data_IF_864684456839
#
_entry.id   IF_864684456839
#
_cell.length_a   1.000
_cell.length_b   1.000
_cell.length_c   1.000
_cell.angle_alpha   90.00
_cell.angle_beta   90.00
_cell.angle_gamma   90.00
#
_symmetry.space_group_name_H-M   'P 1'
#
loop_
_entity.id
_entity.type
_entity.pdbx_description
1 polymer ?
#
# COMPACT_ATOMS: atom_id res chain seq x y z
N UNK A 1 -18.89 -27.27 -4.41
CA UNK A 1 -18.22 -25.95 -3.90
C UNK A 1 -16.84 -26.24 -4.31
N UNK A 2 -16.58 -24.72 -4.16
CA UNK A 2 -14.62 -25.38 -4.71
C UNK A 2 -13.82 -25.50 -3.45
N UNK A 3 -13.10 -26.76 -3.81
CA UNK A 3 -12.13 -27.58 -2.70
C UNK A 3 -11.83 -26.20 -2.10
N UNK A 4 -10.81 -26.65 -0.87
CA UNK A 4 -10.45 -25.66 0.19
C UNK A 4 -9.14 -25.82 0.04
N UNK A 5 -7.99 -24.80 0.07
CA UNK A 5 -6.58 -25.18 -0.30
C UNK A 5 -6.06 -24.82 0.66
N UNK A 6 -4.75 -25.84 1.21
CA UNK A 6 -3.93 -25.80 2.49
C UNK A 6 -3.49 -23.69 2.17
N UNK A 7 -3.55 -23.22 3.32
CA UNK A 7 -2.71 -22.02 3.24
C UNK A 7 -1.41 -21.63 3.03
N UNK A 8 -0.54 -22.91 3.43
CA UNK A 8 1.07 -23.17 3.43
C UNK A 8 1.14 -23.06 1.12
N UNK A 9 0.13 -24.36 0.63
CA UNK A 9 -0.02 -24.16 -0.74
C UNK A 9 -0.40 -23.21 -1.40
N UNK A 10 -1.77 -22.43 -0.99
CA UNK A 10 -2.28 -21.32 -1.94
C UNK A 10 -0.88 -19.94 -1.25
N UNK A 11 -0.49 -19.67 -0.39
CA UNK A 11 0.81 -18.90 -0.16
C UNK A 11 2.08 -18.83 -1.61
N UNK A 12 2.78 -20.57 -1.55
CA UNK A 12 3.61 -20.98 -2.48
C UNK A 12 3.01 -20.91 -4.07
N UNK A 13 1.49 -20.63 -4.03
CA UNK A 13 1.25 -20.34 -5.77
C UNK A 13 1.06 -19.24 -5.78
N UNK A 14 0.84 -18.31 -4.79
CA UNK A 14 0.57 -16.56 -4.61
C UNK A 14 2.07 -16.14 -4.81
N UNK A 15 3.28 -16.54 -4.31
CA UNK A 15 4.72 -16.46 -4.40
C UNK A 15 5.17 -16.70 -5.86
N UNK A 16 4.91 -17.68 -6.50
CA UNK A 16 5.45 -18.11 -7.67
C UNK A 16 5.06 -17.13 -8.87
N UNK A 17 3.55 -17.29 -8.90
CA UNK A 17 2.40 -16.70 -10.13
C UNK A 17 2.32 -15.41 -10.20
N UNK A 18 2.40 -14.31 -8.83
CA UNK A 18 2.12 -13.19 -8.56
C UNK A 18 2.93 -12.52 -7.94
N UNK A 19 3.48 -12.76 -6.70
CA UNK A 19 4.70 -12.04 -6.41
C UNK A 19 6.03 -11.96 -6.96
N UNK A 20 6.53 -12.75 -7.23
CA UNK A 20 7.84 -12.84 -7.68
C UNK A 20 7.90 -13.01 -9.27
N UNK A 21 6.99 -12.46 -9.69
CA UNK A 21 6.65 -12.31 -11.27
C UNK A 21 6.00 -11.10 -11.40
N UNK A 22 4.20 -11.81 -11.81
CA UNK A 22 3.70 -10.23 -12.30
C UNK A 22 3.45 -9.16 -11.13
N UNK A 23 3.64 -8.56 -10.05
CA UNK A 23 3.42 -7.52 -9.01
C UNK A 23 5.14 -7.34 -9.45
N UNK A 24 6.27 -7.96 -9.57
CA UNK A 24 7.45 -7.72 -9.40
C UNK A 24 7.57 -6.74 -10.94
N UNK A 25 7.23 -7.29 -12.14
CA UNK A 25 7.39 -6.44 -13.63
C UNK A 25 6.31 -5.37 -13.23
N UNK A 26 5.45 -5.49 -12.53
CA UNK A 26 4.84 -4.18 -12.19
C UNK A 26 3.24 -4.20 -12.20
N UNK A 27 2.72 -4.99 -12.41
CA UNK A 27 1.20 -5.77 -12.04
C UNK A 27 0.68 -5.49 -11.04
N UNK A 28 -0.79 -4.94 -11.14
CA UNK A 28 -1.49 -4.99 -9.87
C UNK A 28 -2.39 -6.05 -10.05
N UNK A 29 -2.91 -6.57 -9.02
CA UNK A 29 -3.85 -8.10 -8.30
C UNK A 29 -4.91 -7.57 -7.29
N UNK A 30 -6.10 -7.90 -7.37
CA UNK A 30 -6.92 -7.97 -6.41
C UNK A 30 -6.75 -9.69 -5.88
N UNK A 31 -7.34 -10.11 -4.88
CA UNK A 31 -7.52 -11.52 -4.85
C UNK A 31 -8.22 -11.71 -3.78
N UNK A 32 -9.32 -12.55 -2.69
CA UNK A 32 -10.43 -12.83 -2.07
C UNK A 32 -9.75 -14.35 -1.44
N UNK A 33 -9.55 -14.31 -0.14
CA UNK A 33 -9.41 -15.98 0.32
C UNK A 33 -10.12 -15.85 1.77
N UNK A 34 -11.19 -16.47 1.54
CA UNK A 34 -12.37 -17.12 2.34
C UNK A 34 -11.95 -18.02 3.02
N UNK A 35 -11.66 -18.10 4.44
CA UNK A 35 -11.27 -19.11 5.66
C UNK A 35 -11.68 -19.06 6.83
N UNK A 36 -11.81 -20.31 7.76
CA UNK A 36 -12.49 -19.61 9.25
C UNK A 36 -11.32 -18.61 9.90
N UNK A 37 -12.18 -17.55 10.63
CA UNK A 37 -11.85 -16.36 10.96
C UNK A 37 -10.71 -16.68 11.89
N UNK A 38 -10.60 -17.78 12.97
CA UNK A 38 -9.71 -18.48 13.60
C UNK A 38 -8.23 -18.56 12.96
N UNK A 39 -8.01 -18.48 11.79
CA UNK A 39 -6.91 -18.98 11.27
C UNK A 39 -6.37 -17.95 10.18
N UNK A 40 -7.27 -16.97 10.12
CA UNK A 40 -6.55 -15.88 9.44
C UNK A 40 -5.35 -15.23 9.89
N UNK A 41 -4.79 -15.19 11.50
CA UNK A 41 -3.98 -14.76 11.46
C UNK A 41 -2.72 -15.47 11.04
N UNK A 42 -3.21 -16.64 10.74
CA UNK A 42 -1.79 -17.64 10.11
C UNK A 42 -1.42 -16.95 8.55
N UNK A 43 -2.36 -16.84 8.06
CA UNK A 43 -1.93 -16.84 6.32
C UNK A 43 -1.46 -15.12 6.73
N UNK A 44 -1.99 -14.33 7.27
CA UNK A 44 -1.54 -12.63 7.81
C UNK A 44 -0.03 -13.11 8.32
N UNK A 45 0.40 -13.90 8.92
CA UNK A 45 2.12 -14.00 9.24
C UNK A 45 2.31 -14.64 8.16
N UNK A 46 2.05 -15.77 7.76
CA UNK A 46 2.98 -16.14 6.40
C UNK A 46 3.24 -15.24 5.00
N UNK A 47 2.46 -14.77 4.80
CA UNK A 47 2.11 -13.44 3.78
C UNK A 47 3.17 -12.25 3.55
N UNK A 48 3.08 -11.97 5.36
CA UNK A 48 4.26 -10.85 6.04
C UNK A 48 5.87 -11.77 6.02
N UNK A 49 5.45 -12.51 6.33
CA UNK A 49 7.23 -13.69 6.45
C UNK A 49 7.97 -13.34 4.64
N UNK A 50 6.60 -14.15 3.99
CA UNK A 50 7.37 -13.66 2.91
C UNK A 50 7.95 -12.59 1.94
N UNK A 51 7.01 -11.40 2.27
CA UNK A 51 6.99 -10.30 1.54
C UNK A 51 8.48 -9.73 2.31
N UNK A 52 8.75 -9.91 3.79
CA UNK A 52 10.03 -9.63 4.72
C UNK A 52 11.36 -10.05 3.89
N UNK A 53 11.11 -11.89 3.30
CA UNK A 53 12.23 -12.41 2.97
C UNK A 53 12.76 -11.49 1.42
N UNK A 54 11.97 -11.19 0.89
CA UNK A 54 12.16 -10.62 -0.70
C UNK A 54 11.67 -9.23 -0.63
N UNK A 55 12.31 -8.27 0.50
CA UNK A 55 12.05 -6.61 0.12
C UNK A 55 11.00 -6.30 -0.42
N UNK A 56 9.28 -6.75 -0.09
CA UNK A 56 8.72 -6.23 -0.53
C UNK A 56 7.95 -5.45 0.78
N UNK A 57 6.95 -4.73 0.55
CA UNK A 57 6.43 -3.65 1.67
C UNK A 57 5.24 -4.60 1.65
N UNK A 58 4.73 -4.88 3.10
CA UNK A 58 3.23 -5.53 3.84
C UNK A 58 2.94 -4.62 4.43
N UNK A 59 1.41 -4.16 4.00
CA UNK A 59 0.31 -3.61 4.38
C UNK A 59 -0.79 -4.27 4.71
N UNK A 60 -0.93 -4.23 6.64
CA UNK A 60 -2.06 -4.70 6.75
C UNK A 60 -3.14 -3.54 7.01
N UNK A 61 -4.45 -3.25 7.22
CA UNK A 61 -5.47 -3.18 6.75
C UNK A 61 -6.55 -3.71 8.09
N UNK A 62 -7.77 -3.79 8.98
CA UNK A 62 -8.16 -4.50 9.68
C UNK A 62 -9.16 -3.39 9.92
N UNK A 63 -10.67 -3.95 8.86
CA UNK A 63 -11.87 -3.56 9.19
C UNK A 63 -12.86 -3.34 10.46
N UNK A 64 -11.68 -3.64 11.75
CA UNK A 64 -11.99 -3.56 12.99
C UNK A 64 -12.19 -1.81 13.45
N UNK A 65 -10.77 -1.63 12.90
CA UNK A 65 -10.18 -0.32 13.20
C UNK A 65 -10.19 0.78 12.09
N UNK A 66 -10.27 0.13 10.86
CA UNK A 66 -10.36 1.03 10.01
C UNK A 66 -11.50 1.52 9.15
N UNK A 67 -11.94 2.39 8.96
CA UNK A 67 -13.24 2.76 7.82
C UNK A 67 -13.18 2.35 6.47
N UNK A 68 -13.06 0.70 6.36
CA UNK A 68 -12.58 0.15 4.84
C UNK A 68 -13.19 0.47 3.36
N UNK A 69 -14.63 0.89 4.25
CA UNK A 69 -15.71 1.58 2.83
C UNK A 69 -14.94 3.32 2.89
N UNK A 70 -14.50 3.93 3.58
CA UNK A 70 -13.83 5.53 3.19
C UNK A 70 -12.26 5.19 2.34
N UNK A 71 -12.60 5.36 1.00
CA UNK A 71 -10.97 5.69 0.18
C UNK A 71 -10.23 6.47 1.09
N UNK A 72 -10.45 7.38 1.90
CA UNK A 72 -9.23 8.42 2.34
C UNK A 72 -8.90 7.41 3.94
N UNK A 73 -9.42 7.05 4.36
CA UNK A 73 -9.05 6.03 5.68
C UNK A 73 -8.57 4.69 5.42
N UNK A 74 -8.78 4.39 4.30
CA UNK A 74 -7.70 3.40 3.93
C UNK A 74 -6.13 3.69 3.59
N UNK A 75 -6.43 5.06 3.04
CA UNK A 75 -4.91 6.03 2.50
C UNK A 75 -4.26 6.03 3.67
N UNK A 76 -4.96 6.40 4.67
CA UNK A 76 -4.08 7.13 6.06
C UNK A 76 -3.84 6.14 6.68
N UNK A 77 -4.74 4.56 7.02
CA UNK A 77 -4.10 3.67 7.95
C UNK A 77 -2.70 2.89 6.73
N UNK A 78 -2.72 3.05 5.53
CA UNK A 78 -1.66 2.43 4.59
C UNK A 78 -0.30 3.27 4.42
N UNK A 79 -0.87 4.12 4.77
CA UNK A 79 0.56 5.66 4.84
C UNK A 79 0.81 5.44 5.70
N UNK A 80 0.37 5.44 6.97
CA UNK A 80 0.88 5.17 8.64
C UNK A 80 1.68 3.91 9.04
N UNK A 81 2.03 2.86 8.18
CA UNK A 81 2.56 2.21 8.16
C UNK A 81 4.18 2.10 7.25
N UNK A 82 4.03 3.25 6.24
CA UNK A 82 5.43 3.25 5.39
C UNK A 82 6.27 4.22 6.09
N UNK A 83 7.14 3.76 6.20
CA UNK A 83 8.43 4.57 6.63
C UNK A 83 8.76 6.04 5.59
N UNK A 84 8.19 6.79 5.18
CA UNK A 84 8.48 7.83 4.86
C UNK A 84 10.02 8.30 4.45
N UNK A 85 10.31 8.49 5.60
CA UNK A 85 11.53 9.03 5.60
C UNK A 85 13.02 8.02 4.88
N UNK A 86 12.96 6.78 5.24
CA UNK A 86 13.50 6.32 4.56
C UNK A 86 13.33 5.77 3.18
N UNK A 87 12.03 5.81 2.53
CA UNK A 87 11.50 5.79 1.07
C UNK A 87 12.18 7.38 0.44
N UNK A 88 12.20 8.04 0.95
CA UNK A 88 12.73 9.42 0.50
C UNK A 88 14.06 9.54 0.20
N UNK A 89 14.92 8.79 1.28
CA UNK A 89 16.48 8.49 0.76
C UNK A 89 16.72 7.36 -0.06
N UNK A 90 16.17 6.40 -0.30
CA UNK A 90 16.22 5.59 -1.15
C UNK A 90 16.29 6.15 -2.81
N UNK A 91 15.14 6.85 -2.43
CA UNK A 91 14.91 7.66 -3.98
C UNK A 91 16.43 8.79 -4.20
N UNK A 92 16.76 9.62 -3.00
CA UNK A 92 17.85 10.60 -3.02
C UNK A 92 19.19 9.75 -3.43
N UNK A 93 19.22 8.32 -2.83
CA UNK A 93 20.75 7.50 -3.10
C UNK A 93 20.75 7.18 -4.73
N UNK A 94 19.11 6.33 -5.21
CA UNK A 94 18.92 6.36 -6.24
C UNK A 94 19.21 7.31 -7.32
N UNK A 95 18.44 8.39 -7.28
CA UNK A 95 19.26 9.23 -8.37
C UNK A 95 20.71 9.93 -8.34
N UNK A 96 21.22 10.19 -7.01
CA UNK A 96 22.69 10.34 -6.98
C UNK A 96 23.49 9.15 -7.90
N UNK A 97 23.31 8.11 -7.76
CA UNK A 97 23.93 6.98 -8.10
C UNK A 97 23.37 6.82 -9.58
N UNK A 98 22.33 7.22 -10.55
CA UNK A 98 21.87 7.44 -11.49
C UNK A 98 22.88 8.61 -12.64
N UNK A 99 23.76 9.40 -11.52
CA UNK A 99 24.52 10.60 -11.61
C UNK A 99 26.13 10.21 -11.86
N UNK A 100 26.06 8.90 -11.72
CA UNK A 100 27.49 8.49 -11.17
C UNK A 100 28.10 8.71 -9.57
N UNK A 101 26.92 9.36 -9.16
CA UNK A 101 27.86 9.63 -7.79
C UNK A 101 27.82 7.76 -7.09
N UNK A 102 29.10 7.65 -6.33
CA UNK A 102 28.95 6.59 -5.23
C UNK A 102 28.27 6.65 -4.20
N UNK A 103 27.21 5.53 -3.63
CA UNK A 103 26.50 5.54 -3.25
C UNK A 103 26.37 3.93 -2.19
N UNK A 104 27.21 3.72 -2.90
CA UNK A 104 27.76 2.04 -2.08
C UNK A 104 28.31 2.05 -0.52
N UNK A 105 27.14 1.18 0.18
CA UNK A 105 27.54 1.03 1.50
C UNK A 105 27.04 2.57 2.35
N UNK A 106 26.23 3.21 1.51
CA UNK A 106 25.54 4.07 2.70
C UNK A 106 24.41 3.45 2.84
N UNK A 107 24.05 3.13 4.36
CA UNK A 107 22.82 2.76 4.83
C UNK A 107 22.04 3.54 4.66
N UNK A 108 20.76 3.52 4.15
CA UNK A 108 19.62 4.67 3.81
C UNK A 108 18.82 4.25 5.01
N UNK A 109 19.40 3.47 6.20
CA UNK A 109 18.12 3.49 7.34
C UNK A 109 19.42 4.35 8.64
N UNK A 110 20.47 4.73 8.23
CA UNK A 110 21.09 5.50 8.56
C UNK A 110 20.64 6.47 9.46
N UNK A 111 21.45 6.93 10.74
CA UNK A 111 21.20 8.36 11.05
C UNK A 111 22.01 9.48 10.84
N UNK A 112 22.91 9.19 9.89
CA UNK A 112 23.85 10.16 9.22
C UNK A 112 22.86 10.85 8.36
N UNK A 113 23.44 12.08 7.94
CA UNK A 113 22.50 12.87 6.82
C UNK A 113 23.47 11.83 5.44
N UNK A 114 22.29 12.04 4.50
CA UNK A 114 22.97 11.31 3.32
C UNK A 114 23.26 12.14 2.62
N UNK A 115 23.06 13.54 2.65
CA UNK A 115 23.67 14.37 1.40
C UNK A 115 25.83 14.16 1.57
N UNK A 116 25.11 14.50 3.11
CA UNK A 116 27.24 14.96 3.80
C UNK A 116 28.00 13.23 3.68
N UNK A 117 26.99 11.81 4.02
CA UNK A 117 27.66 10.68 3.32
C UNK A 117 28.17 10.53 2.07
N UNK A 118 27.16 10.91 1.16
CA UNK A 118 27.79 10.91 -0.56
C UNK A 118 28.78 11.73 -0.36
N UNK A 119 28.97 13.03 -0.17
CA UNK A 119 29.79 13.93 -0.31
C UNK A 119 31.20 13.52 0.11
N UNK A 120 31.10 12.48 1.67
CA UNK A 120 32.49 12.48 1.69
C UNK A 120 32.97 11.25 0.75
N UNK A 121 31.97 9.98 0.04
CA UNK A 121 32.31 8.78 -0.08
C UNK A 121 32.84 8.83 -1.68
N UNK A 122 32.78 10.38 -1.90
CA UNK A 122 32.60 11.20 -3.55
C UNK A 122 34.37 11.83 -3.39
N UNK A 123 34.22 12.39 -2.00
CA UNK A 123 35.80 13.58 -1.83
C UNK A 123 35.44 14.45 -2.13
N UNK A 124 34.09 15.35 -2.04
CA UNK A 124 33.94 17.03 -2.24
C UNK A 124 32.69 17.13 -1.49
N UNK A 125 32.25 18.16 -1.46
CA UNK A 125 31.22 19.10 -0.70
C UNK A 125 30.13 18.94 -0.90
N UNK A 126 29.38 18.96 0.33
CA UNK A 126 27.57 18.73 -0.12
C UNK A 126 27.05 19.79 -0.43
N UNK A 127 27.34 20.32 -0.81
CA UNK A 127 26.75 21.75 -1.90
C UNK A 127 26.79 21.12 -3.35
N UNK A 128 28.51 20.64 -3.56
CA UNK A 128 28.10 20.16 -4.85
C UNK A 128 26.65 18.94 -5.49
N UNK A 129 26.88 18.06 -4.56
CA UNK A 129 26.23 17.07 -4.44
C UNK A 129 24.23 17.70 -5.02
N UNK A 130 24.33 18.65 -3.31
CA UNK A 130 23.21 19.38 -3.76
C UNK A 130 22.52 19.84 -5.17
N UNK A 131 23.28 20.74 -5.84
CA UNK A 131 24.07 21.30 -6.69
C UNK A 131 22.75 20.57 -8.23
N UNK A 132 23.51 19.14 -8.32
CA UNK A 132 23.27 18.12 -8.85
C UNK A 132 22.28 17.53 -8.09
N UNK A 133 21.87 17.22 -7.35
CA UNK A 133 20.35 16.34 -7.23
C UNK A 133 19.08 17.33 -7.74
N UNK A 134 19.46 18.85 -7.04
CA UNK A 134 17.83 19.45 -7.67
C UNK A 134 17.26 19.56 -8.34
N UNK A 135 17.95 19.48 -10.39
CA UNK A 135 17.59 19.38 -11.46
C UNK A 135 16.98 17.49 -11.18
N UNK A 136 17.59 16.87 -10.89
CA UNK A 136 17.12 15.35 -10.86
C UNK A 136 15.51 15.21 -10.30
N UNK A 137 15.51 15.90 -8.87
CA UNK A 137 14.24 15.79 -8.18
C UNK A 137 13.17 16.35 -8.97
N UNK A 138 13.65 17.36 -9.85
CA UNK A 138 12.58 18.18 -10.66
C UNK A 138 11.83 17.57 -11.38
N UNK A 139 12.97 16.74 -12.13
CA UNK A 139 13.02 16.15 -13.57
C UNK A 139 12.13 14.62 -13.11
N UNK A 140 12.28 14.08 -12.24
CA UNK A 140 12.10 12.68 -12.01
C UNK A 140 10.67 12.44 -10.79
N UNK A 141 10.95 13.49 -9.86
CA UNK A 141 9.89 13.50 -9.10
C UNK A 141 8.70 14.43 -9.41
N UNK A 142 9.12 16.11 -9.52
CA UNK A 142 8.45 16.95 -9.40
C UNK A 142 7.29 16.81 -10.67
N UNK A 143 8.02 16.64 -11.86
CA UNK A 143 7.29 16.31 -12.97
C UNK A 143 6.85 15.17 -13.70
N UNK A 144 7.30 13.91 -12.32
CA UNK A 144 6.62 12.71 -12.64
C UNK A 144 5.18 12.44 -12.70
N UNK A 145 4.20 12.09 -13.70
CA UNK A 145 2.84 12.29 -14.24
C UNK A 145 2.42 11.08 -13.73
N UNK A 146 3.21 10.12 -13.45
CA UNK A 146 2.12 8.83 -12.62
C UNK A 146 2.38 8.82 -11.35
N UNK A 147 2.27 10.06 -10.88
CA UNK A 147 1.75 10.47 -9.11
C UNK A 147 0.86 11.90 -9.58
N UNK A 148 -0.06 11.69 -8.40
CA UNK A 148 -0.66 12.94 -8.37
C UNK A 148 -0.33 14.15 -7.80
N UNK A 149 -0.32 15.48 -8.24
CA UNK A 149 0.03 17.16 -8.03
C UNK A 149 0.60 16.98 -6.79
N UNK A 150 0.00 17.06 -5.85
CA UNK A 150 -0.16 17.27 -4.13
C UNK A 150 1.14 16.18 -3.82
N UNK A 151 0.66 14.55 -4.03
CA UNK A 151 2.08 13.78 -3.50
C UNK A 151 3.15 13.96 -4.01
N UNK A 152 3.38 14.37 -5.22
CA UNK A 152 4.68 14.82 -5.74
C UNK A 152 5.47 15.75 -5.46
N UNK A 153 4.60 16.74 -5.16
CA UNK A 153 5.07 17.92 -4.25
C UNK A 153 6.16 17.33 -2.92
N UNK A 154 5.02 16.85 -1.85
CA UNK A 154 5.34 16.11 -0.98
C UNK A 154 6.12 15.44 -1.03
N UNK A 155 7.01 14.62 -2.07
CA UNK A 155 7.75 14.02 -2.04
C UNK A 155 9.03 14.83 -2.28
N UNK A 156 9.37 15.60 -3.49
CA UNK A 156 10.15 16.29 -3.53
C UNK A 156 10.74 17.06 -2.25
N UNK A 157 9.71 17.79 -1.74
CA UNK A 157 9.96 17.93 -0.10
C UNK A 157 10.86 16.97 0.78
N UNK A 158 10.28 15.91 0.70
CA UNK A 158 10.79 14.97 2.16
C UNK A 158 12.26 14.84 1.25
N UNK A 159 12.39 14.69 0.10
CA UNK A 159 13.50 14.07 -0.20
C UNK A 159 14.67 15.45 0.24
N UNK A 160 14.03 16.86 0.08
CA UNK A 160 14.86 18.01 0.61
C UNK A 160 15.30 18.12 1.84
N UNK A 161 14.11 17.53 2.66
CA UNK A 161 14.45 16.97 4.31
C UNK A 161 15.40 16.66 4.76
N UNK A 162 15.93 15.25 3.97
CA UNK A 162 16.88 14.81 4.15
C UNK A 162 18.44 15.31 4.23
N UNK A 163 18.46 16.39 3.94
CA UNK A 163 19.37 17.15 4.21
C UNK A 163 19.59 17.96 5.69
N UNK A 164 18.34 17.77 6.63
CA UNK A 164 18.23 18.60 7.72
C UNK A 164 17.81 17.95 8.94
N UNK A 165 18.49 17.43 9.67
CA UNK A 165 18.81 16.84 10.51
C UNK A 165 19.06 17.68 11.62
N UNK A 166 17.99 18.42 11.85
CA UNK A 166 18.14 19.60 13.16
C UNK A 166 18.81 18.83 14.33
N UNK A 167 20.04 20.09 14.99
CA UNK A 167 20.31 19.40 16.04
C UNK A 167 19.27 19.30 17.28
N UNK A 168 18.57 20.26 17.23
CA UNK A 168 16.81 20.07 18.48
C UNK A 168 16.82 18.80 18.22
N UNK A 169 16.52 17.66 17.28
CA UNK A 169 16.08 16.70 17.01
C UNK A 169 14.77 16.55 16.40
N UNK A 170 13.90 17.89 16.07
CA UNK A 170 12.73 17.80 14.81
C UNK A 170 12.84 17.70 13.85
N UNK A 171 12.09 16.93 13.08
CA UNK A 171 12.09 16.91 12.01
C UNK A 171 11.24 18.05 11.08
N UNK A 172 12.17 18.44 10.19
CA UNK A 172 11.57 19.77 9.39
C UNK A 172 10.26 19.17 8.21
N UNK A 173 9.96 17.97 8.34
CA UNK A 173 9.18 17.43 7.22
C UNK A 173 7.49 17.07 8.18
N UNK A 174 8.45 17.04 9.09
CA UNK A 174 6.57 16.44 10.40
C UNK A 174 5.25 17.08 9.60
N UNK A 175 5.34 18.08 9.76
CA UNK A 175 3.39 18.73 9.15
C UNK A 175 3.56 17.69 7.54
N UNK A 176 4.38 17.08 6.91
CA UNK A 176 3.83 16.12 5.53
C UNK A 176 4.23 14.82 5.81
N UNK A 177 4.47 14.79 7.02
CA UNK A 177 4.18 13.33 7.69
C UNK A 177 2.74 13.25 8.18
N UNK A 178 2.37 13.97 9.30
CA UNK A 178 1.39 14.36 9.74
C UNK A 178 0.21 14.35 8.66
N UNK A 179 0.23 15.24 7.85
CA UNK A 179 -0.93 15.66 6.76
C UNK A 179 -0.72 13.95 5.84
N UNK A 180 0.01 13.21 5.15
CA UNK A 180 -0.28 12.07 4.46
C UNK A 180 -0.42 11.04 5.75
N UNK A 181 -0.33 11.04 6.53
CA UNK A 181 -0.60 9.92 7.52
C UNK A 181 -1.93 10.20 8.18
N UNK A 182 -2.77 11.21 8.08
CA UNK A 182 -4.27 11.09 8.86
C UNK A 182 -3.98 12.01 10.14
N UNK A 183 -2.64 12.07 11.09
CA UNK A 183 -2.23 12.38 12.03
C UNK A 183 -2.57 13.79 12.56
N UNK A 184 -2.64 14.89 11.24
CA UNK A 184 -2.87 16.65 11.29
C UNK A 184 -3.42 16.54 9.71
N UNK A 185 -4.68 15.96 9.05
CA UNK A 185 -4.99 16.09 7.83
C UNK A 185 -5.63 17.79 6.75
N UNK A 186 -5.21 18.71 8.29
CA UNK A 186 -5.24 20.22 7.57
C UNK A 186 -4.53 20.61 6.78
N UNK A 187 -5.08 21.00 5.85
CA UNK A 187 -4.42 21.72 4.52
C UNK A 187 -3.72 22.89 4.96
N UNK A 188 -3.77 24.02 5.80
CA UNK A 188 -3.46 24.79 6.46
C UNK A 188 -1.94 24.16 7.07
N UNK A 189 -1.91 23.39 7.18
CA UNK A 189 -0.06 22.80 8.01
C UNK A 189 0.58 22.73 7.00
N UNK A 190 -0.12 22.79 5.58
CA UNK A 190 0.70 22.02 4.30
C UNK A 190 0.99 22.94 3.28
N UNK A 191 0.05 23.88 3.24
CA UNK A 191 0.00 25.28 2.44
C UNK A 191 1.54 25.80 2.31
N UNK A 192 2.41 25.79 3.42
CA UNK A 192 3.64 26.53 3.51
C UNK A 192 4.71 25.58 2.16
N UNK A 193 4.21 24.37 1.72
CA UNK A 193 4.96 23.16 0.79
C UNK A 193 4.05 23.87 -0.43
N UNK A 194 3.08 24.36 -0.74
CA UNK A 194 2.33 24.78 -1.78
C UNK A 194 1.53 23.32 -2.21
N UNK A 195 1.27 22.66 -1.26
CA UNK A 195 0.18 21.62 -1.32
C UNK A 195 -1.75 22.34 -0.86
N UNK A 196 -2.55 22.55 -2.14
CA UNK A 196 -3.76 22.66 -2.10
C UNK A 196 -4.72 21.79 -1.95
N UNK A 197 -4.76 20.60 -2.23
CA UNK A 197 -5.47 19.73 -2.59
C UNK A 197 -5.54 18.12 -0.80
N UNK A 198 -6.57 18.59 -0.24
CA UNK A 198 -6.48 17.32 0.59
C UNK A 198 -6.51 16.12 0.37
N UNK A 199 -6.32 15.01 1.57
CA UNK A 199 -6.87 13.45 0.76
C UNK A 199 -8.31 13.58 1.44
N UNK A 200 -9.36 13.16 0.98
CA UNK A 200 -10.59 13.08 0.54
C UNK A 200 -11.29 12.01 -0.22
N UNK A 201 -12.33 11.97 0.05
CA UNK A 201 -13.11 10.80 -0.36
C UNK A 201 -13.11 10.47 -2.06
N UNK A 202 -12.96 12.17 -3.10
CA UNK A 202 -12.49 11.99 -4.39
C UNK A 202 -11.29 12.20 -4.89
N UNK A 203 -10.13 12.17 -3.68
CA UNK A 203 -8.59 12.34 -4.26
C UNK A 203 -7.86 10.84 -3.73
N UNK A 204 -8.70 10.39 -2.94
CA UNK A 204 -7.87 9.46 -2.15
C UNK A 204 -6.91 8.39 -3.08
N UNK A 205 -7.51 7.93 -3.79
CA UNK A 205 -7.66 6.68 -5.22
C UNK A 205 -6.52 6.90 -5.50
N UNK A 206 -5.97 8.44 -5.93
CA UNK A 206 -5.04 9.04 -6.46
C UNK A 206 -3.58 9.01 -5.74
N UNK A 207 -3.79 9.27 -4.33
CA UNK A 207 -3.32 8.62 -3.29
C UNK A 207 -2.42 7.46 -3.25
N UNK A 208 -3.20 6.44 -3.04
CA UNK A 208 -2.83 5.22 -2.92
C UNK A 208 -2.26 5.16 -4.27
N UNK A 209 -2.77 5.19 -5.09
CA UNK A 209 -1.81 4.77 -6.65
C UNK A 209 -0.33 5.50 -6.60
N UNK A 210 -0.40 6.81 -5.85
CA UNK A 210 0.92 7.58 -6.42
C UNK A 210 1.82 7.24 -5.02
N UNK A 211 1.36 6.71 -3.42
CA UNK A 211 1.79 5.72 -2.66
C UNK A 211 2.65 4.72 -3.21
N UNK A 212 1.62 3.64 -3.28
CA UNK A 212 2.71 2.40 -3.97
C UNK A 212 3.40 2.35 -5.35
N UNK A 213 3.25 3.43 -6.37
CA UNK A 213 4.36 3.86 -7.34
C UNK A 213 5.21 4.19 -6.43
N UNK A 214 5.20 5.18 -5.72
CA UNK A 214 6.83 5.99 -5.06
C UNK A 214 7.32 4.91 -4.02
N UNK A 215 6.45 3.65 -3.24
CA UNK A 215 7.34 2.47 -2.55
C UNK A 215 8.25 1.62 -3.50
N UNK A 216 7.88 1.49 -4.74
CA UNK A 216 8.67 0.82 -6.23
C UNK A 216 9.50 1.45 -6.75
N UNK A 217 9.56 2.89 -6.36
CA UNK A 217 10.47 3.78 -7.28
C UNK A 217 11.30 4.05 -6.37
N UNK A 218 11.18 3.79 -5.01
CA UNK A 218 12.26 3.78 -3.94
C UNK A 218 12.92 2.24 -3.79
N UNK A 219 12.63 1.78 -4.73
CA UNK A 219 13.36 0.02 -5.07
C UNK A 219 13.06 -1.46 -4.57
N UNK A 220 11.31 -1.12 -3.83
CA UNK A 220 11.05 -1.89 -3.08
C UNK A 220 10.59 -2.81 -4.52
N UNK A 221 10.53 -4.45 -4.30
CA UNK A 221 9.76 -5.44 -5.29
C UNK A 221 8.50 -5.48 -5.65
N UNK A 222 7.69 -5.08 -4.51
CA UNK A 222 6.46 -4.80 -4.59
C UNK A 222 5.66 -4.42 -3.50
N UNK A 223 4.23 -4.48 -3.04
CA UNK A 223 3.75 -4.22 -2.01
C UNK A 223 2.59 -5.10 -1.76
N UNK A 224 2.33 -5.79 -0.81
CA UNK A 224 1.14 -6.39 -0.10
C UNK A 224 -0.02 -5.93 0.79
N UNK A 225 -0.88 -5.65 0.12
CA UNK A 225 -1.81 -4.88 1.01
C UNK A 225 -2.87 -5.93 1.45
N UNK A 226 -2.58 -6.55 2.49
CA UNK A 226 -3.63 -7.74 3.44
C UNK A 226 -5.29 -6.61 4.14
N UNK A 227 -5.95 -7.12 3.44
CA UNK A 227 -7.37 -6.24 4.12
C UNK A 227 -8.16 -7.31 5.05
N UNK A 228 -8.47 -7.61 6.12
CA UNK A 228 -9.29 -8.25 6.84
C UNK A 228 -10.99 -8.04 6.52
N UNK A 229 -11.18 -8.13 6.09
CA UNK A 229 -12.70 -8.14 5.57
C UNK A 229 -13.93 -8.37 6.86
N UNK A 230 -13.77 -9.08 7.74
CA UNK A 230 -14.83 -9.75 8.40
C UNK A 230 -15.22 -9.14 9.29
N UNK A 231 -15.43 -8.12 9.57
CA UNK A 231 -15.96 -6.78 10.40
C UNK A 231 -16.84 -6.45 9.57
N UNK A 232 -16.87 -6.77 8.39
CA UNK A 232 -17.63 -5.85 7.51
C UNK A 232 -18.78 -7.01 7.03
N UNK A 233 -18.93 -8.20 7.26
CA UNK A 233 -19.68 -9.42 7.23
C UNK A 233 -20.46 -9.40 7.96
N UNK A 234 -20.35 -9.22 9.06
CA UNK A 234 -21.42 -9.10 10.51
C UNK A 234 -22.43 -8.76 10.20
N UNK A 235 -23.87 -9.47 10.65
CA UNK A 235 -24.82 -9.50 9.78
C UNK A 235 -25.63 -8.41 11.23
N UNK A 236 -25.16 -8.41 12.16
CA UNK A 236 -25.56 -7.75 13.63
C UNK A 236 -24.59 -7.47 14.26
N UNK A 237 -24.80 -6.09 14.96
CA UNK A 237 -23.62 -5.16 15.96
C UNK A 237 -23.47 -6.45 16.75
N UNK A 238 -22.16 -7.06 17.07
CA UNK A 238 -22.02 -7.87 18.00
C UNK A 238 -21.50 -7.00 19.89
N UNK A 239 -21.82 -5.88 19.96
CA UNK A 239 -21.87 -4.87 20.81
C UNK A 239 -20.86 -4.67 21.87
N UNK A 240 -19.63 -5.07 21.09
CA UNK A 240 -18.36 -5.35 21.81
C UNK A 240 -17.63 -3.96 21.81
N UNK A 241 -18.30 -2.94 21.54
CA UNK A 241 -17.94 -1.56 21.15
C UNK A 241 -16.73 -1.10 20.42
N UNK A 242 -16.79 -1.82 19.61
CA UNK A 242 -16.43 -2.16 18.44
C UNK A 242 -16.46 -1.15 17.06
N UNK A 243 -15.97 -1.38 15.76
CA UNK A 243 -16.47 -0.44 14.34
C UNK A 243 -17.73 -1.62 14.51
N UNK A 244 -19.04 -0.88 13.88
CA UNK A 244 -19.60 -1.66 13.17
C UNK A 244 -20.13 -1.11 12.04
N UNK A 245 -20.45 -1.96 10.64
CA UNK A 245 -20.94 -1.21 9.49
C UNK A 245 -22.03 -1.76 8.98
N UNK A 246 -22.90 -0.68 8.61
CA UNK A 246 -24.44 -0.77 8.36
C UNK A 246 -24.33 -1.06 6.76
N UNK A 247 -25.56 -1.99 6.15
CA UNK A 247 -25.79 -1.93 5.11
C UNK A 247 -25.69 -1.36 4.13
N UNK A 248 -25.77 0.14 4.28
CA UNK A 248 -25.27 0.80 2.98
C UNK A 248 -23.61 1.03 3.02
N UNK A 249 -22.34 1.15 4.78
CA UNK A 249 -21.15 1.04 4.42
C UNK A 249 -20.79 -0.30 3.99
N UNK A 250 -21.31 -1.53 3.73
CA UNK A 250 -21.18 -2.64 3.50
C UNK A 250 -21.44 -2.18 2.10
N UNK A 251 -21.89 -2.09 1.15
CA UNK A 251 -22.12 -1.92 -0.30
C UNK A 251 -21.24 -0.92 -0.63
N UNK A 252 -21.05 0.61 -0.22
CA UNK A 252 -20.17 1.14 -0.45
C UNK A 252 -18.44 0.71 -0.32
N UNK A 253 -18.26 -0.52 0.73
CA UNK A 253 -16.94 -1.12 1.19
C UNK A 253 -17.06 -2.12 -0.32
N UNK A 254 -18.01 -2.88 -0.98
CA UNK A 254 -18.16 -3.48 -1.71
C UNK A 254 -17.91 -2.90 -3.42
N UNK A 255 -18.39 -1.99 -3.43
CA UNK A 255 -18.30 -1.53 -4.62
C UNK A 255 -16.70 -0.59 -4.97
N UNK A 256 -16.44 -0.09 -3.69
CA UNK A 256 -14.57 0.37 -3.39
C UNK A 256 -13.56 -1.10 -3.61
N UNK A 257 -13.97 -2.52 -3.18
CA UNK A 257 -13.52 -3.58 -3.85
C UNK A 257 -13.45 -3.87 -5.31
N UNK A 258 -15.02 -3.53 -6.05
CA UNK A 258 -14.95 -3.83 -7.44
C UNK A 258 -14.39 -3.04 -8.15
N UNK A 259 -14.48 -1.46 -7.62
CA UNK A 259 -13.11 -0.47 -8.55
C UNK A 259 -12.02 -0.82 -8.24
N UNK A 260 -11.09 -1.38 -6.88
CA UNK A 260 -9.97 -1.90 -7.05
C UNK A 260 -9.87 -2.96 -8.14
N UNK A 261 -10.39 -4.07 -8.31
CA UNK A 261 -10.43 -5.31 -9.31
C UNK A 261 -10.68 -4.80 -10.92
N UNK A 262 -11.26 -3.44 -11.34
CA UNK A 262 -11.55 -3.18 -12.49
C UNK A 262 -10.31 -2.12 -12.43
N UNK A 263 -9.63 -1.55 -11.91
CA UNK A 263 -8.37 -0.53 -12.10
C UNK A 263 -7.45 -1.45 -11.72
N UNK A 264 -7.46 -2.80 -11.32
CA UNK A 264 -5.96 -3.12 -10.92
C UNK A 264 -4.91 -2.89 -11.32
N UNK A 265 -4.72 -2.54 -13.06
CA UNK A 265 -3.44 -1.94 -13.76
C UNK A 265 -2.87 -0.51 -13.29
N UNK A 266 -4.02 0.44 -12.39
CA UNK A 266 -3.97 1.56 -11.68
C UNK A 266 -2.89 0.73 -10.37
N UNK A 267 -3.12 -0.38 -10.07
CA UNK A 267 -1.75 -0.63 -8.71
C UNK A 267 -0.47 -0.82 -8.85
N UNK A 268 0.34 -0.10 -9.15
CA UNK A 268 1.46 -0.63 -9.72
C UNK A 268 2.47 -1.65 -9.18
N UNK A 269 2.84 -2.74 -9.46
CA UNK A 269 3.38 -4.03 -8.45
C UNK A 269 2.92 -3.98 -7.37
N UNK A 270 1.18 -4.13 -6.92
CA UNK A 270 0.81 -4.55 -5.46
C UNK A 270 -0.56 -5.44 -6.09
N UNK A 271 0.00 -6.52 -4.49
CA UNK A 271 -1.30 -7.87 -4.72
C UNK A 271 -2.07 -7.15 -3.39
N UNK A 272 -3.47 -7.04 -3.72
CA UNK A 272 -4.28 -6.83 -2.47
C UNK A 272 -4.92 -8.22 -2.35
N UNK A 273 -4.80 -8.59 -1.31
CA UNK A 273 -5.71 -9.49 -0.81
C UNK A 273 -6.84 -8.93 0.34
N UNK A 274 -8.36 -9.25 0.08
CA UNK A 274 -9.11 -9.23 1.05
C UNK A 274 -9.36 -10.56 1.62
N UNK A 275 -9.29 -10.90 3.00
CA UNK A 275 -9.36 -11.95 3.54
C UNK A 275 -10.63 -11.81 4.49
N UNK A 276 -11.52 -12.77 4.06
CA UNK A 276 -12.84 -12.97 4.63
C UNK A 276 -13.50 -13.98 5.48
N UNK A 277 -14.66 -14.17 5.82
CA UNK A 277 -14.89 -15.55 6.39
C UNK A 277 -16.08 -15.82 5.56
N UNK A 278 -16.60 -16.69 5.87
CA UNK A 278 -17.23 -17.96 4.84
C UNK A 278 -18.96 -17.46 4.63
N UNK A 279 -18.65 -16.45 6.03
CA UNK A 279 -20.46 -15.40 5.29
C UNK A 279 -19.98 -14.51 4.40
N UNK A 280 -18.99 -14.26 3.82
CA UNK A 280 -18.94 -13.19 2.81
C UNK A 280 -19.55 -14.27 1.50
N UNK A 281 -19.06 -15.44 1.38
CA UNK A 281 -19.43 -16.34 -0.14
C UNK A 281 -21.09 -16.98 -0.01
N UNK A 282 -21.74 -16.96 1.65
CA UNK A 282 -22.44 -17.61 1.68
C UNK A 282 -23.96 -16.67 0.81
N UNK A 283 -24.53 -17.16 0.21
CA UNK A 283 -25.77 -16.62 -1.13
C UNK A 283 -26.61 -16.04 -0.05
N UNK A 284 -26.99 -16.87 0.89
CA UNK A 284 -28.31 -16.63 1.82
C UNK A 284 -28.17 -14.93 2.70
N UNK A 285 -26.74 -14.95 2.91
CA UNK A 285 -25.95 -13.69 3.93
C UNK A 285 -26.64 -12.12 3.57
N UNK A 286 -27.23 -11.86 4.48
CA UNK A 286 -27.73 -10.32 4.27
C UNK A 286 -26.60 -9.22 3.91
N UNK A 287 -25.82 -10.23 4.15
CA UNK A 287 -24.02 -9.40 3.93
C UNK A 287 -22.65 -9.69 3.63
N UNK A 288 -23.25 -10.86 2.90
CA UNK A 288 -22.27 -11.65 1.88
C UNK A 288 -22.25 -10.70 0.38
N UNK A 289 -21.51 -11.22 -0.76
CA UNK A 289 -21.03 -10.84 -1.70
C UNK A 289 -22.14 -10.03 -2.73
N UNK A 290 -23.08 -11.60 -2.48
CA UNK A 290 -24.87 -11.58 -3.23
C UNK A 290 -25.46 -10.05 -2.96
N UNK A 291 -25.52 -9.19 -1.98
CA UNK A 291 -25.47 -7.62 -1.84
C UNK A 291 -25.25 -7.00 -2.81
N UNK A 292 -24.52 -7.01 -3.32
CA UNK A 292 -23.24 -6.27 -4.52
C UNK A 292 -23.32 -7.03 -5.49
N UNK A 293 -24.26 -7.40 -6.84
CA UNK A 293 -23.94 -8.36 -7.61
C UNK A 293 -22.74 -7.94 -8.71
N UNK A 294 -22.78 -6.95 -8.82
CA UNK A 294 -20.84 -5.64 -9.50
C UNK A 294 -19.98 -6.38 -9.15
N UNK A 295 -19.94 -6.91 -7.80
CA UNK A 295 -18.58 -7.43 -6.65
C UNK A 295 -18.60 -8.96 -7.47
N UNK A 296 -19.97 -9.51 -7.13
CA UNK A 296 -20.30 -11.27 -7.40
C UNK A 296 -19.64 -11.25 -8.36
N UNK A 297 -19.75 -10.69 -9.84
CA UNK A 297 -19.18 -11.12 -11.06
C UNK A 297 -18.03 -10.98 -11.31
N UNK A 298 -17.10 -10.46 -10.48
CA UNK A 298 -15.92 -10.02 -10.77
C UNK A 298 -15.19 -11.24 -10.18
N UNK A 299 -15.79 -12.36 -8.99
CA UNK A 299 -14.77 -12.78 -7.91
C UNK A 299 -15.48 -13.69 -8.08
N UNK A 300 -16.80 -14.52 -8.35
CA UNK A 300 -17.36 -15.57 -8.75
C UNK A 300 -16.49 -16.14 -9.63
N UNK A 301 -15.93 -17.39 -9.49
CA UNK A 301 -14.98 -18.15 -10.49
C UNK A 301 -16.34 -18.45 -11.61
N UNK A 302 -15.94 -18.30 -13.27
CA UNK A 302 -16.82 -18.56 -13.94
C UNK A 302 -16.64 -20.11 -14.99
N UNK A 303 -15.16 -20.18 -14.92
CA UNK A 303 -15.29 -21.56 -14.74
C UNK A 303 -14.60 -22.02 -13.66
N UNK A 304 -15.05 -23.83 -13.44
CA UNK A 304 -15.08 -24.80 -12.20
C UNK A 304 -14.82 -25.76 -12.72
N UNK A 305 -13.68 -26.08 -12.08
CA UNK A 305 -13.71 -27.14 -12.16
C UNK A 305 -13.80 -28.15 -11.18
N UNK A 306 -14.63 -29.62 -10.93
CA UNK A 306 -15.42 -30.17 -9.75
C UNK A 306 -14.43 -30.61 -8.82
N UNK A 307 -13.31 -31.36 -9.26
CA UNK A 307 -12.45 -32.01 -8.30
C UNK A 307 -10.75 -31.13 -8.39
N UNK A 308 -11.02 -30.27 -8.72
CA UNK A 308 -9.74 -29.04 -8.64
C UNK A 308 -10.20 -27.62 -8.29
N UNK A 309 -9.37 -27.18 -6.90
CA UNK A 309 -8.84 -25.67 -6.75
C UNK A 309 -8.36 -24.87 -7.87
N UNK A 310 -8.77 -23.71 -8.70
CA UNK A 310 -7.53 -23.07 -9.37
C UNK A 310 -7.34 -22.23 -8.06
N UNK A 311 -5.70 -22.40 -7.57
CA UNK A 311 -5.04 -21.49 -6.77
C UNK A 311 -4.91 -20.04 -6.65
N UNK A 312 -5.10 -19.51 -8.48
CA UNK A 312 -4.84 -18.59 -8.90
C UNK A 312 -6.12 -17.47 -9.14
N UNK A 313 -7.14 -18.44 -8.65
CA UNK A 313 -8.57 -17.59 -8.97
C UNK A 313 -8.79 -16.69 -8.01
N UNK A 314 -9.70 -15.84 -8.65
CA UNK A 314 -9.97 -14.40 -7.99
C UNK A 314 -10.21 -14.57 -6.40
N UNK A 315 -11.11 -15.84 -6.38
CA UNK A 315 -11.56 -15.91 -4.87
C UNK A 315 -10.78 -17.50 -4.66
N UNK A 316 -10.29 -17.73 -3.28
CA UNK A 316 -9.57 -18.72 -2.98
C UNK A 316 -10.69 -19.39 -2.19
N UNK A 317 -10.53 -20.42 -1.29
CA UNK A 317 -11.33 -21.24 -0.16
C UNK A 317 -10.38 -21.59 0.15
N UNK A 318 -9.87 -21.37 1.63
CA UNK A 318 -8.46 -21.61 2.41
C UNK A 318 -8.82 -23.25 3.44
N UNK A 319 -8.06 -23.69 3.66
CA UNK A 319 -8.49 -25.18 4.22
C UNK A 319 -7.43 -24.72 5.76
#
# INVERSE_FOLDING_TARGET
MTQAIPVADWVRHIDREYLSTFITDGGGAVKFAVIASERMPDVARKLQALCTEQERLFLALDALTCRVHMPQDLFFRLAAQVDWQLLARRVVLRLLSKQAYRVDGIDPNGTANVIDAVARANGIEAQSVLFELRPALEREVTRNANMAKAFRVAMTHLCHFERERAATGEYAGQPLLDWLTGANARISNIKPFHIHTPINRTTARYFIESALYWVRYAGYSGTLILLDNTRVTLHRNPKDGKRYYTRAMTIEHYELLREFIDDADRLPGTLLVALTDYTFVDEQSLRGWGIYPALRTRVMDDVRDRNIANPVAALVRLA
#
